data_IF_378322549855
#
_entry.id   IF_378322549855
#
_cell.length_a   1.000
_cell.length_b   1.000
_cell.length_c   1.000
_cell.angle_alpha   90.00
_cell.angle_beta   90.00
_cell.angle_gamma   90.00
#
_symmetry.space_group_name_H-M   'P 1'
#
loop_
_entity.id
_entity.type
_entity.pdbx_description
1 polymer ?
#
# COMPACT_ATOMS: atom_id res chain seq x y z
N UNK A 1 74.42 118.83 -41.15
CA UNK A 1 75.46 117.42 -40.43
C UNK A 1 74.06 116.73 -39.53
N UNK A 2 73.86 115.55 -39.33
CA UNK A 2 72.88 114.40 -38.53
C UNK A 2 71.98 114.48 -38.66
N UNK A 3 71.78 113.21 -39.67
CA UNK A 3 70.99 111.99 -39.83
C UNK A 3 69.79 111.64 -39.14
N UNK A 4 68.45 112.03 -40.03
CA UNK A 4 67.34 111.11 -39.40
C UNK A 4 67.79 109.70 -39.45
N UNK A 5 67.20 108.91 -38.40
CA UNK A 5 67.44 107.85 -38.26
C UNK A 5 65.74 107.36 -37.77
N UNK A 6 65.23 106.89 -38.65
CA UNK A 6 63.88 106.21 -38.45
C UNK A 6 63.55 105.68 -37.36
N UNK A 7 62.18 105.75 -36.87
CA UNK A 7 61.83 105.08 -35.60
C UNK A 7 61.12 104.01 -36.21
N UNK A 8 61.68 102.73 -35.85
CA UNK A 8 60.93 101.51 -36.20
C UNK A 8 61.38 100.35 -35.02
N UNK A 9 60.45 100.24 -34.29
CA UNK A 9 59.80 99.05 -33.27
C UNK A 9 58.91 99.54 -32.45
N UNK A 10 57.97 98.57 -32.94
CA UNK A 10 56.61 97.97 -32.16
C UNK A 10 56.39 98.66 -31.82
N UNK A 11 54.91 99.64 -31.97
CA UNK A 11 53.43 100.04 -32.04
C UNK A 11 52.59 98.54 -31.18
N UNK A 12 53.20 97.98 -29.96
CA UNK A 12 52.05 96.71 -29.45
C UNK A 12 51.05 98.06 -28.56
N UNK A 13 49.78 98.11 -29.74
CA UNK A 13 48.33 98.43 -28.88
C UNK A 13 48.02 97.38 -27.55
N UNK A 14 47.35 97.89 -26.59
CA UNK A 14 47.04 97.21 -25.76
C UNK A 14 45.92 95.77 -26.41
N UNK A 15 45.30 96.39 -27.26
CA UNK A 15 44.81 95.09 -27.81
C UNK A 15 45.63 94.24 -28.05
N UNK A 16 46.76 94.05 -28.85
CA UNK A 16 47.95 92.85 -29.24
C UNK A 16 47.99 92.16 -28.58
N UNK A 17 48.53 92.86 -27.22
CA UNK A 17 49.13 92.35 -25.66
C UNK A 17 47.76 91.39 -25.05
N UNK A 18 46.39 92.02 -25.10
CA UNK A 18 45.08 91.60 -24.78
C UNK A 18 44.80 90.09 -26.05
N UNK A 19 45.03 90.21 -26.87
CA UNK A 19 44.84 88.87 -27.59
C UNK A 19 46.08 87.74 -27.73
N UNK A 20 46.94 88.25 -27.69
CA UNK A 20 48.13 87.44 -27.13
C UNK A 20 48.25 86.49 -25.94
N UNK A 21 47.93 87.33 -24.95
CA UNK A 21 47.42 87.03 -23.65
C UNK A 21 45.89 85.75 -23.81
N UNK A 22 45.13 86.19 -24.32
CA UNK A 22 44.34 85.68 -24.92
C UNK A 22 44.39 84.16 -25.57
N UNK A 23 45.46 84.15 -26.69
CA UNK A 23 45.85 83.13 -27.09
C UNK A 23 46.87 81.92 -26.20
N UNK A 24 47.79 82.84 -25.50
CA UNK A 24 48.39 81.99 -24.63
C UNK A 24 46.88 81.39 -23.72
N UNK A 25 46.13 82.12 -23.01
CA UNK A 25 45.20 81.35 -22.43
C UNK A 25 44.49 80.63 -22.87
N UNK A 26 44.00 80.58 -24.21
CA UNK A 26 43.33 79.15 -24.87
C UNK A 26 44.25 78.16 -25.09
N UNK A 27 45.45 78.60 -25.64
CA UNK A 27 46.01 77.53 -25.53
C UNK A 27 46.95 76.91 -24.30
N UNK A 28 46.95 77.75 -23.16
CA UNK A 28 47.52 77.00 -22.57
C UNK A 28 46.45 76.63 -21.38
N UNK A 29 45.91 76.81 -21.18
CA UNK A 29 44.41 76.61 -20.44
C UNK A 29 43.24 76.07 -20.90
N UNK A 30 42.15 76.53 -21.92
CA UNK A 30 41.19 76.24 -22.75
C UNK A 30 41.48 74.56 -23.56
N UNK A 31 42.14 74.55 -24.48
CA UNK A 31 42.94 73.34 -25.31
C UNK A 31 43.03 72.16 -24.28
N UNK A 32 44.02 72.53 -23.36
CA UNK A 32 44.62 71.36 -22.18
C UNK A 32 43.21 71.00 -21.38
N UNK A 33 42.47 72.29 -20.53
CA UNK A 33 41.24 71.30 -20.01
C UNK A 33 39.91 70.81 -20.78
N UNK A 34 40.12 71.37 -22.49
CA UNK A 34 39.00 70.61 -23.42
C UNK A 34 39.37 69.63 -23.86
N UNK A 35 41.02 69.05 -23.98
CA UNK A 35 41.47 68.04 -23.86
C UNK A 35 41.21 66.67 -22.69
N UNK A 36 41.29 67.55 -21.68
CA UNK A 36 41.36 66.32 -20.53
C UNK A 36 39.80 66.83 -20.40
N UNK A 37 39.07 67.12 -20.49
CA UNK A 37 37.40 66.71 -20.18
C UNK A 37 36.88 65.96 -21.31
N UNK A 38 37.37 65.65 -22.38
CA UNK A 38 36.53 64.75 -23.73
C UNK A 38 37.52 63.61 -23.38
N UNK A 39 39.03 63.73 -22.77
CA UNK A 39 39.74 62.41 -22.68
C UNK A 39 39.18 61.74 -21.30
N UNK A 40 38.63 62.92 -20.45
CA UNK A 40 37.45 62.53 -19.02
C UNK A 40 36.32 61.35 -19.39
N UNK A 41 35.38 62.26 -20.17
CA UNK A 41 34.06 61.28 -20.70
C UNK A 41 34.48 60.52 -22.03
N UNK A 42 35.61 60.52 -22.15
CA UNK A 42 35.60 58.94 -23.04
C UNK A 42 35.90 57.74 -22.42
N UNK A 43 36.73 57.77 -21.86
CA UNK A 43 37.07 57.31 -19.86
C UNK A 43 35.90 57.28 -19.32
N UNK A 44 34.86 57.79 -18.58
CA UNK A 44 33.63 57.36 -18.38
C UNK A 44 33.06 56.58 -19.16
N UNK A 45 32.78 56.49 -20.80
CA UNK A 45 32.10 56.04 -21.45
C UNK A 45 32.18 54.41 -21.40
N UNK A 46 33.35 54.59 -22.04
CA UNK A 46 34.57 52.97 -21.77
C UNK A 46 34.75 52.42 -20.84
N UNK A 47 34.95 53.05 -19.18
CA UNK A 47 34.44 52.38 -18.25
C UNK A 47 32.86 52.22 -17.89
N UNK A 48 31.50 52.72 -18.08
CA UNK A 48 30.31 52.12 -18.38
C UNK A 48 30.03 50.92 -18.95
N UNK A 49 30.53 51.05 -20.76
CA UNK A 49 30.37 50.05 -21.07
C UNK A 49 30.90 48.60 -20.76
N UNK A 50 32.21 48.83 -20.72
CA UNK A 50 33.45 47.84 -19.69
C UNK A 50 32.45 47.23 -18.41
N UNK A 51 31.59 47.66 -17.48
CA UNK A 51 30.89 47.42 -16.25
C UNK A 51 29.85 46.78 -17.15
N UNK A 52 29.21 47.39 -18.14
CA UNK A 52 27.73 46.34 -18.90
C UNK A 52 28.69 44.78 -19.11
N UNK A 53 29.88 44.39 -19.91
CA UNK A 53 30.40 43.46 -20.52
C UNK A 53 30.84 42.77 -18.97
N UNK A 54 31.33 43.39 -18.13
CA UNK A 54 31.59 42.76 -16.78
C UNK A 54 30.26 41.86 -16.28
N UNK A 55 29.30 42.50 -16.01
CA UNK A 55 28.08 42.33 -15.74
C UNK A 55 27.63 41.13 -16.77
N UNK A 56 27.84 40.64 -17.86
CA UNK A 56 27.08 40.06 -18.74
C UNK A 56 28.43 38.29 -19.07
N UNK A 57 29.49 39.00 -18.53
CA UNK A 57 30.36 38.00 -18.12
C UNK A 57 30.73 36.82 -16.89
N UNK A 58 30.11 37.58 -15.71
CA UNK A 58 29.51 37.36 -14.89
C UNK A 58 28.45 36.25 -14.89
N UNK A 59 26.99 36.72 -15.50
CA UNK A 59 26.05 36.26 -16.16
C UNK A 59 26.69 34.81 -16.66
N UNK A 60 27.55 35.12 -17.28
CA UNK A 60 27.69 33.77 -17.93
C UNK A 60 28.42 32.72 -18.10
N UNK A 61 29.09 32.97 -17.16
CA UNK A 61 30.02 32.14 -16.06
C UNK A 61 29.32 31.47 -14.83
N UNK A 62 28.02 32.39 -14.35
CA UNK A 62 27.27 31.31 -13.48
C UNK A 62 26.28 30.26 -13.81
N UNK A 63 25.79 30.66 -15.28
CA UNK A 63 24.81 30.37 -16.03
C UNK A 63 25.89 28.92 -16.67
N UNK A 64 27.24 28.91 -17.39
CA UNK A 64 27.38 28.04 -18.19
C UNK A 64 28.49 27.15 -17.24
N UNK A 65 28.62 27.42 -16.12
CA UNK A 65 29.64 27.01 -15.24
C UNK A 65 30.49 25.27 -15.50
N UNK A 66 28.94 24.30 -15.98
CA UNK A 66 29.88 22.86 -16.65
C UNK A 66 29.92 22.77 -17.54
N UNK A 67 30.36 24.01 -18.69
CA UNK A 67 30.72 23.84 -19.97
C UNK A 67 32.14 24.82 -19.58
N UNK A 68 32.25 25.73 -18.75
CA UNK A 68 33.57 25.87 -18.95
C UNK A 68 34.49 25.01 -17.93
N UNK A 69 33.99 24.50 -16.85
CA UNK A 69 34.52 23.56 -16.40
C UNK A 69 35.41 22.27 -17.18
N UNK A 70 34.51 21.88 -18.14
CA UNK A 70 34.90 21.21 -19.06
C UNK A 70 35.90 21.51 -19.98
N UNK A 71 36.29 23.14 -19.98
CA UNK A 71 36.95 23.34 -21.23
C UNK A 71 38.02 24.12 -19.99
N UNK A 72 38.20 24.72 -19.13
CA UNK A 72 38.98 25.53 -18.32
C UNK A 72 40.19 24.42 -17.35
N UNK A 73 40.77 24.46 -17.31
CA UNK A 73 41.69 23.90 -15.89
C UNK A 73 42.37 25.27 -15.28
N UNK A 74 43.54 25.01 -14.11
CA UNK A 74 44.44 25.77 -13.29
C UNK A 74 44.97 26.22 -14.77
N UNK A 75 46.01 25.47 -16.02
CA UNK A 75 46.52 26.16 -16.89
C UNK A 75 46.26 26.38 -17.89
N UNK A 76 44.70 26.32 -18.49
CA UNK A 76 44.22 26.03 -19.76
C UNK A 76 43.00 26.98 -19.37
N UNK A 77 43.31 28.12 -19.93
CA UNK A 77 42.00 29.14 -19.90
C UNK A 77 41.06 28.67 -20.56
N UNK A 78 39.21 28.60 -20.25
CA UNK A 78 38.13 29.21 -21.42
C UNK A 78 38.55 31.07 -21.76
N UNK A 79 38.37 30.87 -23.03
CA UNK A 79 38.56 32.21 -23.76
C UNK A 79 37.07 32.66 -23.72
N UNK A 80 36.42 33.91 -23.55
CA UNK A 80 35.30 34.56 -23.49
C UNK A 80 35.58 35.75 -24.21
N UNK A 81 35.07 35.87 -25.17
CA UNK A 81 34.76 37.26 -26.15
C UNK A 81 33.22 37.62 -25.94
N UNK A 82 33.47 39.37 -26.50
CA UNK A 82 31.58 39.70 -26.33
C UNK A 82 30.92 39.17 -27.63
N UNK A 83 31.45 38.89 -28.62
CA UNK A 83 30.64 37.97 -29.70
C UNK A 83 29.96 36.82 -29.17
N UNK A 84 30.84 36.15 -28.08
CA UNK A 84 30.49 34.56 -27.70
C UNK A 84 29.05 35.56 -26.38
N UNK A 85 29.32 36.29 -25.94
CA UNK A 85 28.03 37.00 -25.04
C UNK A 85 26.94 37.27 -25.85
N UNK A 86 27.07 37.72 -26.95
CA UNK A 86 26.02 38.37 -28.01
C UNK A 86 25.47 36.81 -28.14
N UNK A 87 26.16 36.30 -28.89
CA UNK A 87 25.77 34.80 -29.48
C UNK A 87 24.99 33.76 -28.66
N UNK A 88 24.87 34.32 -27.11
CA UNK A 88 24.54 33.34 -26.23
C UNK A 88 23.39 34.23 -25.28
N UNK A 89 23.15 35.53 -25.79
CA UNK A 89 21.97 36.76 -25.68
C UNK A 89 22.22 37.21 -24.11
N UNK A 90 23.56 37.27 -23.67
CA UNK A 90 23.90 38.06 -22.60
C UNK A 90 24.12 39.15 -22.78
N UNK A 91 24.53 39.60 -23.70
CA UNK A 91 24.56 40.97 -24.82
C UNK A 91 23.47 41.66 -25.92
N UNK A 92 22.90 42.49 -26.08
CA UNK A 92 21.74 42.89 -27.07
C UNK A 92 23.01 42.54 -28.69
N UNK A 93 21.75 41.93 -29.54
CA UNK A 93 22.48 42.28 -30.91
C UNK A 93 23.10 43.55 -31.36
N UNK A 94 24.13 43.63 -31.82
CA UNK A 94 24.81 45.01 -32.21
C UNK A 94 25.38 45.34 -31.36
N UNK A 95 25.74 44.63 -29.96
CA UNK A 95 26.90 45.46 -28.86
C UNK A 95 27.96 45.02 -29.29
N UNK A 96 28.29 46.58 -29.28
CA UNK A 96 29.40 46.88 -30.32
C UNK A 96 31.16 45.91 -29.09
N UNK A 97 31.88 45.51 -30.29
CA UNK A 97 33.08 44.30 -30.05
C UNK A 97 34.07 45.32 -29.58
N UNK A 98 34.08 46.45 -29.56
CA UNK A 98 35.37 47.30 -29.40
C UNK A 98 34.87 48.44 -28.59
N UNK A 99 35.50 49.39 -27.61
CA UNK A 99 34.86 50.83 -27.32
C UNK A 99 35.67 51.97 -28.13
N UNK A 100 34.91 53.08 -27.15
CA UNK A 100 35.63 54.30 -27.23
C UNK A 100 37.23 54.32 -27.93
N UNK A 101 38.35 53.51 -27.32
CA UNK A 101 39.33 53.38 -27.62
C UNK A 101 40.14 52.22 -28.05
N UNK A 102 39.07 51.86 -29.33
CA UNK A 102 39.10 50.52 -30.51
C UNK A 102 39.78 49.12 -29.41
N UNK A 103 39.56 49.10 -28.10
CA UNK A 103 39.82 48.25 -27.47
C UNK A 103 38.98 47.00 -27.41
N UNK A 104 39.62 45.57 -27.74
CA UNK A 104 38.12 44.59 -27.48
C UNK A 104 38.33 44.04 -26.04
N UNK A 105 37.53 43.45 -25.85
CA UNK A 105 37.53 42.60 -24.87
C UNK A 105 37.29 40.98 -24.70
N UNK A 106 38.17 39.95 -23.61
CA UNK A 106 38.62 38.59 -23.82
C UNK A 106 38.62 38.60 -22.40
N UNK A 107 37.66 37.84 -21.90
CA UNK A 107 37.66 37.44 -20.75
C UNK A 107 38.57 36.03 -20.42
N UNK A 108 39.35 35.68 -19.59
CA UNK A 108 40.18 34.42 -19.42
C UNK A 108 39.71 34.04 -18.07
N UNK A 109 39.28 32.53 -17.82
CA UNK A 109 38.53 32.33 -17.04
C UNK A 109 39.16 30.85 -17.08
N UNK A 110 39.73 30.31 -15.57
CA UNK A 110 40.32 29.40 -14.84
C UNK A 110 39.66 28.98 -14.00
N UNK A 111 40.09 27.63 -13.74
CA UNK A 111 39.46 26.52 -12.68
C UNK A 111 40.55 26.30 -12.11
N UNK A 112 40.94 26.61 -10.95
CA UNK A 112 42.33 26.05 -9.98
C UNK A 112 41.75 25.38 -9.07
N UNK A 113 40.51 25.22 -8.50
CA UNK A 113 40.25 24.07 -7.48
C UNK A 113 38.34 23.72 -8.49
N UNK A 114 38.34 22.48 -8.33
CA UNK A 114 36.74 21.98 -9.27
C UNK A 114 35.47 22.96 -8.77
N UNK A 115 35.11 23.82 -9.65
CA UNK A 115 34.03 24.24 -9.49
C UNK A 115 34.19 25.90 -8.54
N UNK A 116 35.62 26.28 -8.66
CA UNK A 116 36.25 26.98 -8.39
C UNK A 116 37.17 28.45 -9.28
N UNK A 117 36.03 29.17 -10.15
CA UNK A 117 36.67 29.77 -11.47
C UNK A 117 37.46 31.31 -10.76
N UNK A 118 38.36 31.42 -11.52
CA UNK A 118 39.20 32.80 -11.17
C UNK A 118 39.13 33.30 -12.75
N UNK A 119 39.02 34.36 -12.93
CA UNK A 119 38.83 35.25 -14.25
C UNK A 119 39.04 36.38 -14.43
N UNK A 120 39.53 36.72 -15.24
CA UNK A 120 40.16 38.57 -15.81
C UNK A 120 39.56 38.77 -16.70
N UNK A 121 38.94 39.97 -17.21
CA UNK A 121 38.86 40.78 -18.53
C UNK A 121 39.76 41.22 -18.87
N UNK A 122 40.14 41.39 -19.90
CA UNK A 122 41.85 42.24 -20.90
C UNK A 122 41.03 42.89 -21.77
N UNK A 123 41.03 44.27 -21.38
CA UNK A 123 40.76 45.38 -22.57
C UNK A 123 42.01 45.02 -23.13
N UNK A 124 41.95 44.73 -24.89
CA UNK A 124 43.48 44.02 -25.84
C UNK A 124 43.23 45.22 -27.06
N UNK A 125 44.17 45.92 -27.42
CA UNK A 125 44.39 45.89 -28.37
C UNK A 125 44.02 47.55 -28.12
N UNK A 126 43.80 48.44 -29.67
CA UNK A 126 43.11 49.94 -29.27
C UNK A 126 44.89 50.76 -29.23
N UNK A 127 43.94 52.17 -28.46
CA UNK A 127 45.20 52.97 -28.54
C UNK A 127 45.78 52.63 -27.70
N UNK A 128 47.50 53.40 -27.30
CA UNK A 128 48.09 52.88 -26.31
C UNK A 128 47.96 54.19 -25.02
N UNK A 129 47.60 53.23 -23.82
CA UNK A 129 47.02 54.50 -22.72
C UNK A 129 48.28 54.36 -21.88
N UNK A 130 48.86 55.65 -21.47
CA UNK A 130 49.64 55.85 -20.00
C UNK A 130 49.01 55.52 -19.03
N UNK A 131 49.90 54.71 -18.03
CA UNK A 131 49.34 53.97 -16.71
C UNK A 131 48.15 55.30 -16.15
N UNK A 132 48.73 56.38 -15.79
CA UNK A 132 47.85 57.52 -15.61
C UNK A 132 46.31 57.29 -15.81
N UNK A 133 46.17 57.77 -17.37
CA UNK A 133 44.88 57.26 -18.12
C UNK A 133 44.22 56.16 -17.33
N UNK A 134 45.02 54.60 -18.00
CA UNK A 134 44.44 53.50 -17.52
C UNK A 134 44.03 53.59 -16.01
N UNK A 135 44.46 53.78 -15.41
CA UNK A 135 43.99 54.10 -13.91
C UNK A 135 42.97 54.48 -13.89
N UNK A 136 42.88 55.80 -14.55
CA UNK A 136 41.46 56.61 -14.32
C UNK A 136 40.35 55.35 -14.90
N UNK A 137 40.70 55.44 -15.64
CA UNK A 137 39.09 53.95 -16.29
C UNK A 137 39.16 53.30 -15.59
N UNK A 138 40.16 52.76 -15.26
CA UNK A 138 40.05 51.49 -13.75
C UNK A 138 38.98 52.23 -12.57
N UNK A 139 39.43 53.30 -12.05
CA UNK A 139 39.00 53.83 -11.03
C UNK A 139 37.12 53.87 -11.92
N UNK A 140 36.86 54.43 -12.49
CA UNK A 140 35.47 54.07 -13.25
C UNK A 140 34.77 53.22 -13.20
N UNK A 141 35.75 52.42 -14.08
CA UNK A 141 35.26 50.55 -13.63
C UNK A 141 34.50 50.62 -12.27
N UNK A 142 35.19 51.02 -11.50
CA UNK A 142 34.87 50.42 -9.80
C UNK A 142 35.61 49.68 -9.26
N UNK A 143 35.64 49.22 -7.64
CA UNK A 143 36.40 48.02 -7.16
C UNK A 143 37.15 47.12 -8.41
N UNK A 144 36.02 46.35 -8.93
CA UNK A 144 36.78 45.19 -9.31
C UNK A 144 37.81 46.07 -10.94
N UNK A 145 38.08 47.03 -11.66
CA UNK A 145 38.89 47.23 -12.61
C UNK A 145 40.70 47.88 -11.97
N UNK A 146 41.09 48.00 -12.86
CA UNK A 146 42.37 47.75 -12.75
C UNK A 146 43.19 48.44 -14.13
N UNK A 147 44.56 48.16 -13.87
CA UNK A 147 45.55 48.33 -15.29
C UNK A 147 46.65 47.66 -15.02
N UNK A 148 47.20 47.56 -16.01
CA UNK A 148 48.69 46.74 -15.97
C UNK A 148 49.99 47.56 -16.07
N UNK A 149 51.08 47.23 -15.21
CA UNK A 149 51.71 47.65 -14.92
C UNK A 149 53.23 46.94 -14.41
N UNK A 150 53.92 46.73 -15.36
CA UNK A 150 55.08 46.03 -15.21
C UNK A 150 54.89 43.92 -14.82
N UNK A 151 53.92 44.00 -15.69
CA UNK A 151 53.44 42.82 -15.42
C UNK A 151 52.31 41.92 -14.79
N UNK A 152 52.21 43.60 -13.52
CA UNK A 152 51.12 42.69 -12.74
C UNK A 152 49.90 43.88 -12.89
N UNK A 153 48.26 43.01 -13.03
CA UNK A 153 47.55 43.48 -12.67
C UNK A 153 46.94 44.30 -11.51
N UNK A 154 46.71 45.47 -11.35
CA UNK A 154 46.81 46.74 -10.18
C UNK A 154 45.95 47.38 -10.23
N UNK A 155 44.28 46.79 -9.30
CA UNK A 155 43.38 47.62 -9.04
C UNK A 155 43.45 48.74 -8.99
N UNK A 156 42.23 49.79 -8.79
CA UNK A 156 42.42 51.26 -9.23
C UNK A 156 42.67 51.62 -7.51
N UNK A 157 43.31 52.79 -7.05
CA UNK A 157 44.09 52.78 -5.81
C UNK A 157 44.77 51.81 -5.07
N UNK A 158 44.95 50.87 -5.37
CA UNK A 158 45.56 49.67 -4.83
C UNK A 158 44.66 49.06 -4.39
N UNK A 159 43.34 48.67 -4.66
CA UNK A 159 42.49 47.67 -4.20
C UNK A 159 42.47 46.18 -4.35
N UNK A 160 43.38 45.58 -5.19
CA UNK A 160 44.10 44.45 -5.17
C UNK A 160 45.36 44.50 -6.52
N UNK A 161 45.81 43.70 -6.14
CA UNK A 161 46.64 43.47 -7.14
C UNK A 161 47.26 42.25 -7.49
N UNK A 162 47.17 41.70 -8.48
CA UNK A 162 47.37 39.97 -9.12
C UNK A 162 48.50 40.01 -10.44
N UNK A 163 49.45 39.07 -10.13
CA UNK A 163 50.47 38.49 -10.96
C UNK A 163 49.85 37.98 -12.56
N UNK A 164 50.09 39.03 -13.60
CA UNK A 164 49.69 38.17 -14.71
C UNK A 164 49.87 36.26 -14.77
N UNK A 165 50.72 36.12 -14.17
CA UNK A 165 51.32 34.70 -14.23
C UNK A 165 49.75 33.86 -14.01
N UNK A 166 48.66 34.11 -12.66
CA UNK A 166 47.64 33.58 -12.39
C UNK A 166 46.95 33.34 -13.76
N UNK A 167 46.79 34.06 -15.06
CA UNK A 167 46.25 34.22 -16.01
C UNK A 167 47.05 33.62 -17.26
N UNK A 168 47.80 32.42 -17.20
CA UNK A 168 48.69 31.95 -18.19
C UNK A 168 49.49 32.85 -18.73
N UNK A 169 50.06 33.46 -17.99
CA UNK A 169 50.98 34.85 -18.11
C UNK A 169 50.47 35.55 -19.54
N UNK A 170 49.09 35.65 -20.01
CA UNK A 170 48.96 37.25 -20.80
C UNK A 170 49.27 37.99 -20.48
N UNK A 171 49.88 38.73 -21.07
CA UNK A 171 50.54 39.74 -21.24
C UNK A 171 49.70 40.94 -22.25
N UNK A 172 48.96 41.70 -22.11
CA UNK A 172 48.77 42.62 -23.60
C UNK A 172 49.69 44.23 -23.30
N UNK A 173 50.26 44.17 -22.11
CA UNK A 173 51.39 44.96 -22.04
C UNK A 173 51.21 46.32 -20.87
N UNK A 174 52.00 47.24 -20.71
CA UNK A 174 51.57 48.30 -19.80
C UNK A 174 50.68 49.26 -20.28
N UNK A 175 49.46 49.73 -19.49
CA UNK A 175 48.81 50.75 -19.61
C UNK A 175 46.93 50.39 -20.25
N UNK A 176 47.10 48.68 -20.55
CA UNK A 176 46.17 47.99 -20.31
C UNK A 176 44.89 47.97 -19.26
N UNK A 177 43.65 48.43 -19.67
CA UNK A 177 42.97 48.41 -18.65
C UNK A 177 42.33 46.52 -18.48
N UNK A 178 41.99 46.57 -17.53
CA UNK A 178 41.37 44.81 -16.85
C UNK A 178 40.75 44.94 -15.46
N UNK A 179 39.68 44.17 -15.93
CA UNK A 179 38.63 44.17 -14.70
C UNK A 179 38.65 42.89 -14.26
N UNK A 180 38.93 42.78 -12.85
CA UNK A 180 39.06 41.64 -12.08
C UNK A 180 37.74 40.78 -11.68
N UNK A 181 37.22 39.08 -12.35
CA UNK A 181 36.32 38.43 -11.69
C UNK A 181 37.00 37.85 -10.38
N UNK A 182 36.72 38.69 -9.46
CA UNK A 182 36.65 38.13 -8.07
C UNK A 182 36.18 36.69 -8.23
N UNK A 183 36.64 35.96 -7.45
CA UNK A 183 36.46 34.48 -7.39
C UNK A 183 34.86 33.82 -7.38
N UNK A 184 34.38 33.67 -8.52
CA UNK A 184 32.60 33.24 -8.44
C UNK A 184 32.76 31.50 -8.10
N UNK A 185 31.80 31.34 -6.84
CA UNK A 185 31.52 29.48 -7.06
C UNK A 185 30.62 29.55 -8.33
N UNK A 186 31.15 28.34 -8.89
CA UNK A 186 30.68 27.85 -10.34
C UNK A 186 28.78 27.28 -10.56
N UNK A 187 28.11 28.14 -9.03
CA UNK A 187 27.14 27.25 -8.78
C UNK A 187 26.03 28.36 -8.16
N UNK A 188 25.48 29.62 -8.81
CA UNK A 188 24.42 30.50 -8.43
C UNK A 188 22.98 29.62 -8.84
N UNK A 189 22.76 28.43 -8.08
CA UNK A 189 21.70 27.66 -8.32
C UNK A 189 20.04 28.77 -8.06
N UNK A 190 20.01 29.55 -8.38
CA UNK A 190 18.39 29.87 -8.56
C UNK A 190 17.65 29.13 -9.83
N UNK A 191 17.10 28.09 -9.42
CA UNK A 191 15.81 27.63 -10.18
C UNK A 191 14.72 27.40 -9.36
N UNK A 192 14.28 28.56 -9.39
CA UNK A 192 13.01 28.07 -8.13
C UNK A 192 11.96 28.11 -9.80
N UNK A 193 10.96 26.77 -9.43
CA UNK A 193 9.74 27.31 -9.74
C UNK A 193 9.18 28.04 -9.56
N UNK A 194 8.38 29.20 -10.01
CA UNK A 194 7.40 30.28 -9.54
C UNK A 194 6.38 29.72 -8.85
N UNK A 195 6.74 29.91 -7.56
CA UNK A 195 5.59 29.76 -6.63
C UNK A 195 3.80 30.39 -6.91
N UNK A 196 4.30 31.45 -7.72
CA UNK A 196 2.99 32.43 -8.31
C UNK A 196 3.05 32.42 -9.51
N UNK A 197 2.06 32.34 -9.99
CA UNK A 197 1.49 31.82 -11.53
C UNK A 197 1.90 33.21 -12.43
N UNK A 198 2.74 32.54 -13.01
CA UNK A 198 3.22 33.51 -14.03
C UNK A 198 2.25 33.72 -15.48
N UNK A 199 1.32 35.07 -15.81
CA UNK A 199 0.15 35.03 -16.43
C UNK A 199 1.09 34.98 -18.26
N UNK A 200 0.61 34.64 -18.88
CA UNK A 200 1.09 34.01 -20.52
C UNK A 200 2.44 33.11 -20.85
N UNK A 201 3.07 32.50 -18.97
CA UNK A 201 4.22 31.89 -19.04
C UNK A 201 4.20 30.36 -18.61
N UNK A 202 3.23 29.64 -18.99
CA UNK A 202 2.92 28.18 -18.50
C UNK A 202 4.24 28.09 -17.88
N UNK A 203 5.82 27.68 -18.57
CA UNK A 203 6.60 27.26 -18.60
C UNK A 203 7.51 27.24 -17.31
N UNK A 204 7.30 28.51 -16.80
CA UNK A 204 7.55 29.24 -15.58
C UNK A 204 7.25 28.72 -14.54
N UNK A 205 5.66 27.73 -14.61
CA UNK A 205 5.13 27.44 -13.51
C UNK A 205 4.77 25.49 -13.74
N UNK A 206 6.05 25.01 -14.04
CA UNK A 206 5.83 23.55 -14.89
C UNK A 206 7.41 23.13 -14.35
N UNK A 207 6.89 21.73 -13.69
CA UNK A 207 8.57 21.26 -13.55
C UNK A 207 8.64 19.91 -15.14
N UNK A 208 10.22 21.18 -15.75
CA UNK A 208 10.38 20.07 -17.03
C UNK A 208 11.29 18.39 -16.73
N UNK A 209 11.00 18.17 -15.29
CA UNK A 209 11.67 16.95 -14.88
C UNK A 209 10.89 16.39 -13.60
N UNK A 210 11.08 15.47 -13.34
CA UNK A 210 10.71 14.68 -11.94
C UNK A 210 10.91 15.43 -10.87
N UNK A 211 10.09 15.48 -9.85
CA UNK A 211 10.26 15.99 -8.27
C UNK A 211 10.67 14.90 -7.79
N UNK A 212 12.50 15.14 -7.30
CA UNK A 212 12.65 13.77 -6.31
C UNK A 212 13.18 14.37 -4.97
N UNK A 213 12.62 13.99 -3.48
CA UNK A 213 11.95 14.74 -2.28
C UNK A 213 13.16 13.95 -1.80
N UNK A 214 13.78 12.65 -2.03
CA UNK A 214 14.69 12.79 -1.16
C UNK A 214 15.02 11.97 -0.01
N UNK A 215 13.50 11.36 0.12
CA UNK A 215 12.97 11.15 1.36
C UNK A 215 11.94 11.89 2.19
N UNK A 216 11.94 12.71 1.59
CA UNK A 216 11.57 14.01 2.72
C UNK A 216 9.46 14.28 2.00
N UNK A 217 8.85 14.79 3.20
CA UNK A 217 7.74 14.80 3.33
C UNK A 217 6.79 16.13 2.27
N UNK A 218 5.77 15.84 1.75
CA UNK A 218 5.21 16.90 1.32
C UNK A 218 4.00 17.39 2.06
N UNK A 219 4.67 17.75 3.03
CA UNK A 219 3.13 18.80 4.32
C UNK A 219 1.95 19.61 3.76
N UNK A 220 0.91 19.11 4.22
CA UNK A 220 -0.23 20.40 3.65
C UNK A 220 -0.38 20.54 2.54
N UNK A 221 -0.23 18.98 1.45
CA UNK A 221 -0.88 19.67 0.39
C UNK A 221 -2.53 19.24 0.25
N UNK A 222 -3.11 20.27 -0.57
CA UNK A 222 -4.24 20.56 -0.71
C UNK A 222 -5.09 19.24 -2.06
N UNK A 223 -4.69 19.62 -2.90
CA UNK A 223 -4.60 18.54 -3.75
C UNK A 223 -3.57 18.54 -4.32
N UNK A 224 -3.69 16.52 -4.74
CA UNK A 224 -2.10 16.04 -5.64
C UNK A 224 -2.85 15.35 -6.81
N UNK A 225 -3.43 16.15 -8.17
CA UNK A 225 -3.48 15.49 -9.10
C UNK A 225 -3.06 14.91 -9.67
N UNK A 226 -2.47 13.65 -10.53
CA UNK A 226 -1.48 12.75 -10.56
C UNK A 226 -2.48 11.70 -11.73
N UNK A 227 -1.75 11.70 -13.10
CA UNK A 227 -2.47 10.50 -14.10
C UNK A 227 -2.26 9.24 -13.04
N UNK A 228 -0.98 8.89 -12.47
CA UNK A 228 -0.65 7.64 -11.53
C UNK A 228 -0.43 8.17 -10.19
N UNK A 229 -0.73 7.70 -9.16
CA UNK A 229 0.06 7.53 -8.07
C UNK A 229 0.53 6.26 -7.44
N UNK A 230 1.77 5.80 -6.81
CA UNK A 230 2.42 4.78 -6.65
C UNK A 230 2.87 5.66 -5.20
N UNK A 231 1.98 4.78 -3.95
CA UNK A 231 1.82 4.79 -2.63
C UNK A 231 2.41 4.10 -1.85
N UNK A 232 3.39 3.65 -1.78
CA UNK A 232 4.24 2.32 -0.70
C UNK A 232 4.59 3.26 0.85
N UNK A 233 3.83 2.14 0.66
CA UNK A 233 3.60 2.52 2.79
C UNK A 233 2.06 2.33 3.43
N UNK A 234 1.99 2.72 4.78
CA UNK A 234 0.70 2.96 5.28
C UNK A 234 0.10 4.25 5.13
N UNK A 235 -0.84 4.14 4.39
CA UNK A 235 -2.22 5.37 4.16
C UNK A 235 -2.73 5.68 5.69
N UNK A 236 -2.23 6.53 6.28
CA UNK A 236 -2.13 6.64 7.77
C UNK A 236 -3.98 8.08 7.61
N UNK A 237 -4.69 7.82 7.51
CA UNK A 237 -5.70 8.57 7.61
C UNK A 237 -6.38 9.47 6.44
N UNK A 238 -7.50 9.18 6.10
CA UNK A 238 -8.09 9.89 4.74
C UNK A 238 -8.96 8.77 3.95
N UNK A 239 -9.79 8.63 3.06
CA UNK A 239 -10.54 7.86 2.68
C UNK A 239 -10.04 7.76 1.06
N UNK A 240 -9.42 6.70 0.61
CA UNK A 240 -8.48 6.32 -0.65
C UNK A 240 -9.80 6.29 -1.71
N UNK A 241 -10.28 6.95 -2.47
CA UNK A 241 -11.20 7.48 -2.96
C UNK A 241 -10.18 6.77 -4.70
N UNK A 242 -10.41 5.32 -5.43
CA UNK A 242 -9.86 5.54 -6.57
C UNK A 242 -11.03 4.51 -7.40
N UNK A 243 -11.02 4.99 -8.71
CA UNK A 243 -12.10 4.36 -9.78
C UNK A 243 -11.70 2.87 -10.02
N UNK A 244 -10.32 3.03 -10.25
CA UNK A 244 -9.19 1.29 -10.16
C UNK A 244 -7.96 2.01 -9.45
N UNK A 245 -7.77 0.92 -8.26
CA UNK A 245 -6.56 1.15 -6.99
C UNK A 245 -6.33 -0.32 -6.44
N UNK A 246 -5.21 -0.89 -6.56
CA UNK A 246 -4.38 -1.81 -6.27
C UNK A 246 -3.76 -1.33 -4.88
N UNK A 247 -3.55 -2.22 -3.91
CA UNK A 247 -2.85 -2.00 -2.52
C UNK A 247 -2.07 -3.17 -2.73
N UNK A 248 -0.73 -2.93 -2.63
CA UNK A 248 0.04 -4.05 -2.68
C UNK A 248 0.43 -4.58 -1.61
N UNK A 249 -0.13 -4.55 -0.75
CA UNK A 249 0.33 -4.79 0.99
C UNK A 249 -0.35 -4.57 1.92
N UNK A 250 -0.57 -4.39 3.34
CA UNK A 250 -1.62 -4.46 3.81
C UNK A 250 -2.84 -3.18 3.92
N UNK A 251 -3.81 -3.44 3.53
CA UNK A 251 -5.20 -2.39 4.05
C UNK A 251 -5.59 -2.43 5.78
N UNK A 252 -5.11 -1.58 6.05
CA UNK A 252 -5.60 -1.32 7.73
C UNK A 252 -6.77 0.14 7.81
N UNK A 253 -7.94 -0.37 7.67
CA UNK A 253 -9.01 0.49 7.63
C UNK A 253 -10.08 0.19 9.03
N UNK A 254 -10.61 1.01 9.15
CA UNK A 254 -12.25 1.07 10.37
C UNK A 254 -12.97 0.45 9.83
N UNK A 255 -13.36 0.44 8.41
CA UNK A 255 -14.77 -0.22 8.14
C UNK A 255 -14.08 0.00 6.51
N UNK A 256 -14.31 -1.45 5.80
CA UNK A 256 -14.32 -1.25 4.08
C UNK A 256 -15.34 -2.04 3.69
N UNK A 257 -15.97 -1.17 2.74
CA UNK A 257 -17.25 -1.30 2.24
C UNK A 257 -17.17 -1.68 0.64
N UNK A 258 -17.45 -2.72 0.58
CA UNK A 258 -16.71 -3.08 -1.10
C UNK A 258 -18.66 -3.02 -1.43
N UNK A 259 -18.96 -2.09 -2.56
CA UNK A 259 -20.05 -2.39 -3.18
C UNK A 259 -19.67 -3.94 -4.76
N UNK A 260 -18.80 -5.00 -4.61
CA UNK A 260 -18.85 -5.77 -5.32
C UNK A 260 -18.31 -6.82 -5.14
N UNK A 261 -17.83 -7.96 -5.87
CA UNK A 261 -17.20 -9.06 -5.12
C UNK A 261 -15.99 -9.16 -4.18
N UNK A 262 -15.59 -9.52 -3.25
CA UNK A 262 -14.42 -9.73 -2.05
C UNK A 262 -14.23 -11.45 -2.68
N UNK A 263 -12.58 -10.95 -3.17
CA UNK A 263 -12.25 -12.37 -3.92
C UNK A 263 -10.98 -12.20 -2.79
N UNK A 264 -10.56 -13.38 -1.64
CA UNK A 264 -9.53 -13.57 -1.21
C UNK A 264 -8.78 -15.20 -1.82
N UNK A 265 -7.47 -15.33 -1.95
CA UNK A 265 -6.49 -16.37 -2.35
C UNK A 265 -6.31 -17.12 -1.10
N UNK A 266 -6.42 -16.68 0.27
CA UNK A 266 -6.10 -16.85 1.40
C UNK A 266 -7.51 -17.33 2.37
N UNK A 267 -7.23 -17.29 3.96
CA UNK A 267 -7.97 -17.26 4.65
C UNK A 267 -8.96 -15.54 4.86
N UNK A 268 -10.21 -15.69 5.42
CA UNK A 268 -11.34 -14.67 5.79
C UNK A 268 -10.75 -15.12 7.63
N UNK A 269 -10.19 -13.82 8.19
CA UNK A 269 -10.32 -14.22 9.35
C UNK A 269 -10.92 -13.20 10.31
N UNK A 270 -11.83 -13.37 11.45
CA UNK A 270 -12.76 -12.52 11.89
C UNK A 270 -12.81 -12.76 13.25
N UNK A 271 -12.61 -11.87 14.35
CA UNK A 271 -12.46 -11.59 15.31
C UNK A 271 -13.46 -11.81 16.04
N UNK A 272 -14.72 -11.64 15.59
CA UNK A 272 -16.19 -11.35 15.85
C UNK A 272 -17.18 -12.58 15.01
N UNK A 273 -18.12 -12.22 14.21
CA UNK A 273 -19.43 -13.08 13.49
C UNK A 273 -18.74 -12.36 12.09
N UNK A 274 -19.13 -13.48 10.98
CA UNK A 274 -19.28 -13.13 9.50
C UNK A 274 -20.51 -13.23 9.30
N UNK A 275 -21.12 -12.41 8.62
CA UNK A 275 -22.70 -12.09 8.79
C UNK A 275 -22.78 -11.68 6.49
N UNK A 276 -23.74 -12.84 6.29
CA UNK A 276 -23.81 -12.97 5.13
C UNK A 276 -25.26 -13.50 4.78
N UNK A 277 -25.89 -13.34 3.70
CA UNK A 277 -26.93 -13.67 3.19
C UNK A 277 -27.41 -15.42 2.88
N UNK A 278 -25.91 -15.66 2.21
CA UNK A 278 -25.77 -17.32 2.07
C UNK A 278 -24.32 -17.27 2.33
N UNK A 279 -24.06 -18.35 3.22
CA UNK A 279 -22.35 -19.17 3.05
C UNK A 279 -22.78 -20.36 2.26
N UNK A 280 -21.83 -20.51 0.94
CA UNK A 280 -21.89 -21.48 0.14
C UNK A 280 -20.51 -22.41 -0.24
N UNK A 281 -20.36 -23.16 0.79
CA UNK A 281 -19.33 -24.19 0.77
C UNK A 281 -19.12 -24.61 -0.76
N UNK A 282 -17.59 -24.70 -1.48
CA UNK A 282 -17.41 -24.86 -2.52
C UNK A 282 -16.98 -26.07 -2.63
N UNK A 283 -16.51 -26.75 -1.36
CA UNK A 283 -15.52 -28.32 -1.34
C UNK A 283 -16.79 -29.33 -1.34
N UNK A 284 -16.84 -30.08 -2.10
CA UNK A 284 -17.73 -31.48 -1.55
C UNK A 284 -17.68 -32.41 -1.23
N UNK A 285 -17.58 -33.17 -0.66
CA UNK A 285 -17.18 -33.89 0.90
C UNK A 285 -18.08 -35.10 0.89
N UNK A 286 -17.05 -36.42 1.17
CA UNK A 286 -17.87 -37.57 1.13
C UNK A 286 -17.81 -38.07 2.97
N UNK A 287 -19.44 -37.98 3.30
CA UNK A 287 -20.01 -38.74 4.84
C UNK A 287 -18.79 -39.92 5.18
N UNK A 288 -18.49 -39.59 6.45
CA UNK A 288 -18.03 -40.50 7.14
C UNK A 288 -15.80 -40.26 6.79
N UNK A 289 -15.81 -39.37 5.62
CA UNK A 289 -14.19 -39.33 5.02
C UNK A 289 -13.56 -38.59 6.13
N UNK A 290 -12.10 -38.35 6.23
CA UNK A 290 -11.44 -37.51 7.31
C UNK A 290 -11.53 -36.23 6.65
N UNK A 291 -11.29 -35.24 7.78
CA UNK A 291 -11.44 -33.83 7.45
C UNK A 291 -10.15 -33.45 8.24
N UNK A 292 -9.76 -32.11 8.52
CA UNK A 292 -8.86 -31.57 9.37
C UNK A 292 -9.04 -30.25 8.99
N UNK A 293 -9.16 -29.22 9.86
CA UNK A 293 -9.23 -29.40 11.09
C UNK A 293 -10.67 -29.54 11.33
N UNK A 294 -10.22 -30.24 12.51
CA UNK A 294 -12.67 -30.13 12.79
C UNK A 294 -12.82 -28.73 13.20
N UNK A 295 -14.21 -28.45 12.79
CA UNK A 295 -14.79 -27.40 12.83
C UNK A 295 -15.26 -26.97 10.99
N UNK A 296 -14.49 -27.00 9.99
CA UNK A 296 -14.66 -26.77 8.76
C UNK A 296 -16.21 -27.55 8.15
N UNK A 297 -17.18 -26.51 7.28
CA UNK A 297 -17.74 -26.76 6.89
C UNK A 297 -17.62 -27.11 5.28
N UNK A 298 -17.90 -28.10 4.80
CA UNK A 298 -18.36 -29.25 3.48
C UNK A 298 -19.64 -28.87 3.12
N UNK A 299 -19.70 -29.13 1.91
CA UNK A 299 -21.34 -29.82 1.50
C UNK A 299 -21.62 -30.80 0.62
N UNK A 300 -21.86 -32.29 1.08
CA UNK A 300 -22.42 -33.44 0.26
C UNK A 300 -22.49 -33.28 -1.19
N UNK A 301 -22.50 -34.22 -2.10
CA UNK A 301 -23.30 -34.20 -3.51
C UNK A 301 -24.61 -33.71 -3.87
N UNK A 302 -25.27 -33.66 -2.88
CA UNK A 302 -26.86 -33.08 -2.75
C UNK A 302 -26.73 -31.59 -2.48
N UNK A 303 -25.47 -30.89 -1.95
CA UNK A 303 -25.48 -29.82 -1.21
C UNK A 303 -25.68 -29.43 -0.41
N UNK A 304 -26.23 -30.57 1.11
CA UNK A 304 -26.20 -30.31 2.53
C UNK A 304 -24.97 -30.09 2.74
N UNK A 305 -25.60 -29.18 4.04
CA UNK A 305 -23.92 -28.73 4.71
C UNK A 305 -23.89 -30.14 5.29
N UNK A 306 -21.96 -29.92 5.89
CA UNK A 306 -21.58 -31.11 5.95
C UNK A 306 -20.62 -30.72 7.36
N UNK A 307 -20.88 -30.95 8.68
CA UNK A 307 -19.51 -30.54 9.24
C UNK A 307 -18.17 -31.36 9.35
N UNK A 308 -17.21 -31.14 9.35
CA UNK A 308 -16.24 -31.69 10.03
C UNK A 308 -15.89 -32.11 11.59
N UNK A 309 -15.99 -33.04 11.93
CA UNK A 309 -16.55 -33.20 13.73
C UNK A 309 -15.46 -34.58 13.94
N UNK A 310 -14.63 -33.97 15.18
CA UNK A 310 -13.50 -34.94 15.18
C UNK A 310 -12.87 -35.74 14.33
N UNK A 311 -12.42 -35.21 13.37
CA UNK A 311 -11.75 -35.65 12.03
C UNK A 311 -12.81 -36.29 11.19
N UNK A 312 -13.87 -36.35 10.85
CA UNK A 312 -14.39 -36.66 10.32
C UNK A 312 -16.12 -36.23 9.72
N UNK A 313 -16.00 -36.01 8.27
CA UNK A 313 -17.13 -35.75 7.81
C UNK A 313 -18.84 -36.15 8.08
N UNK A 314 -19.32 -35.68 8.73
CA UNK A 314 -20.83 -36.14 9.76
C UNK A 314 -21.51 -35.01 9.51
N UNK A 315 -22.57 -36.26 9.45
CA UNK A 315 -24.44 -34.96 9.38
C UNK A 315 -24.66 -35.50 10.80
N UNK A 316 -25.48 -34.07 11.05
CA UNK A 316 -26.19 -33.89 12.37
C UNK A 316 -27.51 -35.32 12.32
N UNK A 317 -27.76 -36.16 12.63
CA UNK A 317 -28.94 -36.97 12.10
C UNK A 317 -30.10 -36.30 13.03
N UNK A 318 -30.10 -35.48 13.61
CA UNK A 318 -31.32 -34.95 14.39
C UNK A 318 -31.49 -36.03 15.39
N UNK A 319 -31.51 -37.29 15.62
CA UNK A 319 -32.01 -38.17 16.78
C UNK A 319 -30.86 -38.11 17.79
N UNK A 320 -31.53 -37.94 18.81
CA UNK A 320 -30.38 -38.27 19.87
C UNK A 320 -29.76 -39.54 20.02
N UNK A 321 -28.25 -39.86 20.50
CA UNK A 321 -27.69 -41.15 20.48
C UNK A 321 -28.21 -41.60 22.08
N UNK A 322 -28.46 -42.94 21.74
CA UNK A 322 -29.27 -43.85 22.80
C UNK A 322 -30.52 -44.05 22.30
N UNK A 323 -31.12 -43.29 21.73
CA UNK A 323 -32.89 -43.88 20.66
C UNK A 323 -32.79 -45.23 20.30
N UNK A 324 -33.45 -46.21 20.98
CA UNK A 324 -33.97 -46.98 20.10
C UNK A 324 -35.23 -46.75 19.30
N UNK A 325 -34.88 -47.66 18.07
CA UNK A 325 -35.63 -47.54 16.73
C UNK A 325 -36.23 -48.62 16.42
N UNK A 326 -37.14 -48.73 15.54
CA UNK A 326 -38.26 -50.17 14.51
C UNK A 326 -36.92 -49.85 13.34
N UNK A 327 -36.30 -50.72 13.36
CA UNK A 327 -35.90 -50.97 11.79
C UNK A 327 -36.35 -52.39 11.43
N UNK A 328 -36.81 -52.31 9.49
CA UNK A 328 -37.40 -53.16 8.84
C UNK A 328 -36.43 -53.96 7.88
N UNK A 329 -35.47 -53.26 7.82
CA UNK A 329 -33.94 -54.33 7.19
C UNK A 329 -32.84 -54.85 7.84
N UNK A 330 -31.92 -55.97 7.34
CA UNK A 330 -31.03 -56.71 7.82
C UNK A 330 -30.15 -55.45 7.71
N UNK A 331 -29.51 -54.54 6.77
CA UNK A 331 -28.71 -53.61 6.59
C UNK A 331 -29.10 -52.38 7.03
N UNK A 332 -27.92 -52.75 8.38
CA UNK A 332 -28.01 -51.16 9.83
C UNK A 332 -27.28 -49.92 9.19
N UNK A 333 -28.59 -48.53 9.45
CA UNK A 333 -27.65 -47.41 8.94
C UNK A 333 -26.02 -47.25 9.23
N UNK A 334 -25.67 -46.40 8.96
CA UNK A 334 -24.23 -45.98 9.57
C UNK A 334 -24.99 -44.93 10.97
N UNK A 335 -24.36 -45.09 11.99
CA UNK A 335 -23.86 -44.16 13.23
C UNK A 335 -24.92 -44.93 14.04
N UNK A 336 -25.90 -46.34 13.67
CA UNK A 336 -26.49 -47.24 14.37
C UNK A 336 -26.27 -48.88 14.47
N UNK A 337 -26.46 -48.98 15.80
CA UNK A 337 -26.04 -50.22 16.15
C UNK A 337 -27.55 -51.61 16.53
N UNK A 338 -27.09 -52.89 16.01
CA UNK A 338 -28.15 -53.41 16.18
C UNK A 338 -28.17 -53.73 17.78
N UNK A 339 -29.35 -53.95 18.48
CA UNK A 339 -29.55 -53.91 19.86
C UNK A 339 -29.88 -55.68 20.45
N UNK A 340 -28.59 -56.39 19.68
CA UNK A 340 -28.29 -57.86 19.77
C UNK A 340 -26.92 -58.20 20.72
N UNK A 341 -26.65 -57.53 22.17
CA UNK A 341 -26.37 -57.44 23.11
C UNK A 341 -24.48 -57.75 22.76
N UNK A 342 -24.36 -57.29 21.58
CA UNK A 342 -23.26 -56.78 20.86
C UNK A 342 -21.92 -55.49 21.68
N UNK A 343 -20.65 -55.62 21.83
CA UNK A 343 -19.53 -55.15 22.04
C UNK A 343 -19.70 -53.66 21.04
N UNK A 344 -19.30 -52.30 22.13
CA UNK A 344 -18.91 -51.47 21.12
C UNK A 344 -17.56 -50.64 22.10
N UNK A 345 -17.20 -49.95 20.93
CA UNK A 345 -15.48 -48.56 21.71
C UNK A 345 -16.52 -47.56 22.32
N UNK A 346 -16.33 -47.83 23.59
CA UNK A 346 -16.63 -46.55 24.50
C UNK A 346 -15.79 -45.17 24.07
N UNK A 347 -14.53 -45.48 23.79
CA UNK A 347 -14.11 -44.26 23.41
C UNK A 347 -13.87 -43.64 21.94
N UNK A 348 -14.88 -44.53 21.02
CA UNK A 348 -15.01 -44.09 19.54
C UNK A 348 -16.68 -43.84 19.76
N UNK A 349 -17.38 -44.19 20.62
CA UNK A 349 -18.97 -43.88 20.37
C UNK A 349 -19.13 -43.59 21.72
N UNK A 350 -18.22 -42.05 22.72
CA UNK A 350 -18.34 -41.48 23.82
C UNK A 350 -20.28 -41.16 24.63
N UNK A 351 -20.89 -40.78 23.02
CA UNK A 351 -21.85 -40.40 23.61
C UNK A 351 -22.94 -41.67 24.22
N UNK A 352 -22.82 -42.64 23.55
CA UNK A 352 -23.39 -43.88 23.92
C UNK A 352 -22.79 -44.32 24.96
N UNK A 353 -21.65 -44.55 25.36
CA UNK A 353 -21.20 -44.80 26.28
C UNK A 353 -21.25 -43.99 27.48
N UNK A 354 -21.81 -43.01 27.48
CA UNK A 354 -22.12 -42.15 28.63
C UNK A 354 -23.53 -42.56 29.33
N UNK A 355 -24.35 -43.83 28.12
CA UNK A 355 -25.92 -43.87 28.46
C UNK A 355 -25.81 -45.28 28.76
N UNK A 356 -24.78 -46.22 28.24
CA UNK A 356 -24.07 -47.52 28.69
C UNK A 356 -22.97 -47.97 28.86
N UNK A 357 -22.45 -47.48 30.12
CA UNK A 357 -20.71 -47.60 30.28
C UNK A 357 -20.58 -48.88 30.13
N UNK A 358 -20.95 -50.14 30.11
CA UNK A 358 -20.10 -51.37 29.96
C UNK A 358 -20.37 -51.58 28.75
N UNK A 359 -19.85 -50.25 27.44
CA UNK A 359 -19.45 -50.97 26.30
C UNK A 359 -20.22 -51.57 25.62
N UNK A 360 -21.36 -52.49 25.92
CA UNK A 360 -22.35 -53.38 25.47
C UNK A 360 -23.82 -52.78 25.27
N UNK A 361 -24.60 -53.18 24.06
CA UNK A 361 -26.25 -52.70 23.88
C UNK A 361 -27.00 -53.40 24.34
N UNK A 362 -28.35 -53.04 24.82
CA UNK A 362 -29.11 -54.26 24.94
C UNK A 362 -29.06 -55.26 24.33
N UNK A 363 -29.37 -56.60 24.42
CA UNK A 363 -30.33 -57.18 23.85
C UNK A 363 -32.02 -57.76 23.90
N UNK A 364 -32.68 -57.01 22.37
CA UNK A 364 -34.06 -57.32 22.29
C UNK A 364 -34.43 -58.38 21.46
N UNK A 365 -33.63 -59.02 21.08
CA UNK A 365 -33.94 -60.22 19.96
C UNK A 365 -35.19 -60.89 21.12
N UNK A 366 -36.06 -61.31 20.57
CA UNK A 366 -37.52 -62.50 20.66
C UNK A 366 -38.15 -61.71 21.63
N UNK A 367 -37.90 -60.47 22.14
CA UNK A 367 -38.32 -59.84 23.25
C UNK A 367 -39.82 -58.58 22.46
N UNK A 368 -40.97 -58.45 23.50
CA UNK A 368 -41.56 -57.09 23.07
C UNK A 368 -41.30 -55.93 23.89
N UNK A 369 -41.01 -55.19 23.32
CA UNK A 369 -40.67 -53.78 24.59
C UNK A 369 -42.24 -53.09 25.17
N UNK A 370 -41.78 -52.87 26.36
CA UNK A 370 -43.34 -51.70 26.87
C UNK A 370 -42.41 -51.12 27.66
N UNK A 371 -43.41 -49.89 28.03
CA UNK A 371 -42.92 -48.32 28.49
C UNK A 371 -43.00 -48.66 30.44
N UNK A 372 -41.95 -48.12 30.74
CA UNK A 372 -41.58 -48.12 32.32
C UNK A 372 -42.43 -46.94 32.93
N UNK A 373 -43.26 -47.77 33.90
CA UNK A 373 -44.29 -47.20 34.87
C UNK A 373 -43.67 -45.91 35.61
N UNK A 374 -42.61 -46.68 35.89
CA UNK A 374 -41.18 -45.54 37.03
C UNK A 374 -42.24 -45.55 38.16
N UNK A 375 -43.27 -46.17 38.57
CA UNK A 375 -43.74 -46.67 39.97
C UNK A 375 -44.61 -45.39 40.20
N UNK A 376 -45.39 -45.25 39.24
CA UNK A 376 -46.54 -44.40 39.43
C UNK A 376 -47.63 -45.03 39.92
N UNK A 377 -47.83 -46.47 39.07
CA UNK A 377 -48.86 -47.20 39.73
C UNK A 377 -50.16 -47.67 38.39
N UNK A 378 -49.74 -47.28 37.03
CA UNK A 378 -50.81 -47.25 36.07
C UNK A 378 -50.80 -49.01 35.51
N UNK A 379 -49.14 -49.72 35.59
CA UNK A 379 -48.70 -50.89 35.54
C UNK A 379 -48.81 -51.75 36.57
N UNK A 380 -49.26 -52.77 36.85
CA UNK A 380 -49.44 -53.87 37.68
C UNK A 380 -47.98 -54.33 38.10
N UNK A 381 -46.98 -54.12 37.30
CA UNK A 381 -45.19 -53.97 37.75
C UNK A 381 -44.45 -52.85 38.14
N UNK A 382 -45.45 -51.79 38.74
CA UNK A 382 -44.77 -50.59 38.64
C UNK A 382 -43.47 -50.34 39.49
N UNK A 383 -42.66 -51.75 39.85
CA UNK A 383 -41.63 -51.40 40.47
C UNK A 383 -40.21 -51.70 39.37
N UNK A 384 -40.46 -52.34 38.47
CA UNK A 384 -39.69 -52.99 37.73
C UNK A 384 -38.43 -51.57 37.17
N UNK A 385 -37.59 -52.16 36.71
CA UNK A 385 -36.28 -51.25 36.57
C UNK A 385 -36.30 -51.35 34.87
N UNK A 386 -35.65 -50.42 34.32
CA UNK A 386 -35.41 -50.27 32.86
C UNK A 386 -34.29 -51.39 32.24
N UNK A 387 -34.51 -51.87 30.97
CA UNK A 387 -33.96 -53.24 30.38
C UNK A 387 -34.11 -54.10 31.45
N UNK A 388 -34.97 -54.19 32.31
CA UNK A 388 -35.15 -55.56 33.25
C UNK A 388 -36.35 -56.82 32.25
N UNK A 389 -36.00 -57.72 32.09
CA UNK A 389 -36.74 -59.16 31.48
C UNK A 389 -37.95 -59.40 32.07
N UNK A 390 -38.80 -59.40 31.87
CA UNK A 390 -40.34 -60.40 32.42
C UNK A 390 -40.70 -61.59 31.30
N UNK A 391 -40.79 -62.81 31.80
CA UNK A 391 -41.14 -63.70 31.01
C UNK A 391 -42.65 -63.70 30.89
N UNK A 392 -43.46 -64.06 30.19
CA UNK A 392 -44.68 -64.39 29.41
C UNK A 392 -45.71 -64.79 30.39
N UNK A 393 -46.65 -64.15 30.72
CA UNK A 393 -48.02 -64.64 31.89
C UNK A 393 -49.06 -64.52 30.95
N UNK A 394 -50.06 -65.05 31.29
CA UNK A 394 -51.15 -65.20 30.65
C UNK A 394 -52.53 -64.97 32.46
N UNK A 395 -53.27 -63.88 32.02
CA UNK A 395 -54.04 -63.95 33.30
C UNK A 395 -54.59 -64.89 33.39
N UNK A 396 -54.76 -65.27 35.17
CA UNK A 396 -55.36 -66.71 35.78
C UNK A 396 -56.63 -66.25 35.32
N UNK A 397 -57.28 -67.57 35.10
CA UNK A 397 -58.68 -67.67 34.32
C UNK A 397 -59.32 -69.02 34.69
N UNK A 398 -60.43 -69.29 35.12
CA UNK A 398 -61.38 -70.20 34.73
C UNK A 398 -62.31 -70.77 33.76
N UNK A 399 -62.24 -71.91 33.22
CA UNK A 399 -63.47 -72.43 32.45
C UNK A 399 -64.63 -73.14 33.20
N UNK A 400 -66.03 -72.58 32.83
CA UNK A 400 -67.13 -73.72 33.38
C UNK A 400 -67.19 -74.77 32.31
N UNK A 401 -66.94 -76.07 32.76
CA UNK A 401 -66.98 -77.40 31.92
C UNK A 401 -68.46 -77.45 31.74
N UNK A 402 -69.31 -77.34 30.98
CA UNK A 402 -70.91 -77.58 30.40
C UNK A 402 -70.52 -78.93 30.80
N UNK A 403 -71.51 -79.57 31.79
CA UNK A 403 -71.65 -81.32 31.43
C UNK A 403 -73.30 -81.10 30.76
N UNK A 404 -73.40 -81.21 29.43
CA UNK A 404 -74.63 -81.91 28.94
C UNK A 404 -75.44 -82.85 30.04
N UNK A 405 -76.26 -82.52 30.58
CA UNK A 405 -77.07 -83.14 30.79
C UNK A 405 -78.15 -83.33 29.76
N UNK A 406 -78.11 -84.42 28.34
CA UNK A 406 -79.22 -84.67 28.09
C UNK A 406 -79.97 -85.18 28.79
N UNK A 407 -81.11 -84.34 29.39
CA UNK A 407 -82.33 -85.32 30.24
C UNK A 407 -83.16 -85.93 28.65
N UNK A 408 -82.64 -87.21 28.96
CA UNK A 408 -83.61 -88.77 28.06
C UNK A 408 -84.48 -88.68 29.60
N UNK A 409 -86.14 -88.11 28.87
CA UNK A 409 -87.09 -88.50 29.82
C UNK A 409 -86.88 -89.73 30.64
N UNK A 410 -87.02 -90.00 31.68
CA UNK A 410 -86.97 -91.06 32.57
C UNK A 410 -85.98 -91.45 33.91
N UNK A 411 -84.93 -90.50 33.92
CA UNK A 411 -83.88 -90.70 35.17
C UNK A 411 -84.71 -89.92 36.17
N UNK A 412 -84.95 -90.37 37.43
CA UNK A 412 -85.39 -90.16 38.71
C UNK A 412 -84.36 -88.79 39.22
N UNK A 413 -85.30 -87.82 39.74
CA UNK A 413 -84.77 -86.81 39.88
C UNK A 413 -83.74 -86.91 41.30
N UNK A 414 -82.63 -86.91 40.52
CA UNK A 414 -81.62 -87.22 41.74
C UNK A 414 -80.67 -85.96 42.18
N UNK A 415 -80.98 -85.34 43.68
CA UNK A 415 -80.46 -83.59 43.84
C UNK A 415 -79.27 -84.19 44.50
N UNK A 416 -78.20 -83.87 43.83
CA UNK A 416 -76.83 -84.15 43.77
C UNK A 416 -75.91 -82.80 42.81
N UNK A 417 -76.08 -81.60 43.50
CA UNK A 417 -75.15 -80.25 43.00
C UNK A 417 -74.02 -81.41 43.04
N UNK A 418 -73.41 -81.54 42.45
CA UNK A 418 -71.70 -81.44 42.11
C UNK A 418 -71.16 -80.37 42.80
N UNK A 419 -70.80 -80.08 43.59
CA UNK A 419 -69.97 -79.18 44.60
C UNK A 419 -68.66 -79.28 44.23
N UNK A 420 -67.65 -78.36 43.99
CA UNK A 420 -66.26 -78.61 43.76
C UNK A 420 -65.75 -79.49 44.77
N UNK A 421 -65.06 -80.47 45.08
CA UNK A 421 -64.42 -81.09 45.72
C UNK A 421 -65.56 -82.25 46.96
N UNK A 422 -66.37 -82.66 46.09
CA UNK A 422 -66.87 -83.78 46.73
C UNK A 422 -66.06 -84.93 45.87
N UNK A 423 -65.38 -86.36 46.32
CA UNK A 423 -64.80 -87.44 45.60
C UNK A 423 -65.75 -88.45 45.42
N UNK A 424 -66.54 -88.43 44.45
CA UNK A 424 -66.94 -89.71 43.56
C UNK A 424 -66.21 -89.56 41.87
N UNK A 425 -65.29 -90.06 41.69
CA UNK A 425 -64.87 -90.47 40.22
C UNK A 425 -65.67 -91.04 39.48
N UNK A 426 -66.94 -90.30 38.83
CA UNK A 426 -67.82 -91.23 37.74
C UNK A 426 -66.74 -91.15 36.65
N UNK A 427 -65.77 -92.45 36.39
CA UNK A 427 -65.30 -92.57 34.97
C UNK A 427 -66.18 -92.41 33.88
N UNK A 428 -66.76 -91.29 33.62
CA UNK A 428 -67.28 -91.22 32.11
C UNK A 428 -66.27 -91.80 31.13
N UNK A 429 -65.60 -92.78 31.11
CA UNK A 429 -65.61 -93.89 30.13
C UNK A 429 -65.89 -93.26 28.30
N UNK A 430 -64.96 -92.58 27.36
CA UNK A 430 -65.08 -92.29 26.63
C UNK A 430 -65.52 -90.58 25.91
N UNK A 431 -65.44 -90.02 26.96
CA UNK A 431 -65.43 -88.63 25.88
C UNK A 431 -63.65 -88.07 25.99
N UNK A 432 -63.39 -89.12 24.65
CA UNK A 432 -62.16 -88.27 23.77
C UNK A 432 -62.98 -87.85 22.38
N UNK A 433 -64.31 -87.27 22.77
CA UNK A 433 -64.90 -86.59 21.84
C UNK A 433 -63.65 -85.23 21.45
N UNK A 434 -63.36 -85.01 20.58
CA UNK A 434 -62.90 -83.83 20.19
C UNK A 434 -64.13 -82.87 20.63
N UNK A 435 -63.06 -81.45 20.99
CA UNK A 435 -63.98 -80.10 21.78
C UNK A 435 -64.31 -79.68 20.36
N UNK A 436 -65.87 -79.91 20.23
CA UNK A 436 -66.36 -79.32 18.88
C UNK A 436 -65.90 -78.13 18.08
N UNK A 437 -64.91 -78.33 16.85
CA UNK A 437 -64.20 -77.64 16.01
C UNK A 437 -64.95 -76.89 15.17
N UNK A 438 -66.13 -76.78 14.91
CA UNK A 438 -67.05 -76.02 14.39
C UNK A 438 -67.15 -74.57 14.45
N UNK A 439 -66.40 -73.74 15.16
CA UNK A 439 -66.37 -72.77 15.95
C UNK A 439 -65.22 -72.45 15.39
N UNK A 440 -64.17 -72.90 14.60
CA UNK A 440 -62.80 -72.72 14.14
C UNK A 440 -61.78 -72.68 15.36
N UNK A 441 -60.80 -73.79 14.79
CA UNK A 441 -59.76 -74.21 15.75
C UNK A 441 -58.89 -73.14 16.20
N UNK A 442 -58.85 -73.66 17.91
CA UNK A 442 -57.67 -72.44 18.39
C UNK A 442 -56.59 -72.29 17.65
N UNK A 443 -55.87 -71.32 17.62
CA UNK A 443 -54.51 -71.15 16.65
C UNK A 443 -53.64 -71.65 18.34
N UNK A 444 -53.34 -72.36 18.30
CA UNK A 444 -52.30 -72.98 18.96
C UNK A 444 -50.73 -72.67 18.79
N UNK A 445 -50.11 -72.69 19.89
CA UNK A 445 -48.52 -72.31 19.95
C UNK A 445 -48.01 -72.66 20.54
N UNK A 446 -46.42 -72.64 20.59
CA UNK A 446 -45.27 -73.17 21.85
C UNK A 446 -45.93 -71.74 22.90
N UNK A 447 -45.94 -70.54 22.49
CA UNK A 447 -46.02 -69.10 23.34
C UNK A 447 -46.83 -68.29 22.68
N UNK A 448 -47.91 -67.89 23.65
CA UNK A 448 -48.30 -66.58 23.52
C UNK A 448 -48.11 -65.76 22.62
N UNK A 449 -48.07 -65.25 21.61
CA UNK A 449 -48.07 -64.01 20.84
C UNK A 449 -49.23 -63.36 19.91
N UNK A 450 -49.01 -62.04 19.84
CA UNK A 450 -49.99 -61.42 19.09
C UNK A 450 -49.79 -61.84 17.26
N UNK A 451 -50.80 -61.40 16.48
CA UNK A 451 -50.05 -61.33 14.89
C UNK A 451 -49.38 -60.22 15.11
N UNK A 452 -47.65 -60.70 14.78
CA UNK A 452 -46.56 -59.46 14.50
C UNK A 452 -46.11 -59.31 13.01
N UNK A 453 -45.05 -58.75 12.65
CA UNK A 453 -44.14 -58.44 11.86
C UNK A 453 -42.46 -58.35 12.56
N UNK A 454 -41.53 -58.98 12.25
CA UNK A 454 -40.35 -59.66 12.46
C UNK A 454 -39.42 -58.09 11.82
N UNK A 455 -39.18 -57.25 13.21
CA UNK A 455 -38.44 -56.43 13.02
C UNK A 455 -36.97 -56.47 14.00
N UNK A 456 -35.63 -55.49 13.38
CA UNK A 456 -34.87 -55.43 14.32
C UNK A 456 -34.86 -54.35 15.02
N UNK A 457 -34.57 -54.24 16.55
CA UNK A 457 -34.13 -53.16 16.91
C UNK A 457 -32.99 -52.31 17.24
N UNK A 458 -32.80 -51.30 16.53
CA UNK A 458 -31.43 -50.33 16.65
C UNK A 458 -31.26 -48.97 17.44
N UNK A 459 -29.94 -49.44 18.13
CA UNK A 459 -30.05 -47.90 18.81
C UNK A 459 -28.88 -46.81 18.25
N UNK A 460 -29.38 -45.53 18.11
CA UNK A 460 -28.59 -45.07 17.82
C UNK A 460 -27.29 -44.60 18.19
N UNK A 461 -25.91 -44.49 17.70
CA UNK A 461 -24.89 -44.47 18.18
C UNK A 461 -23.96 -43.48 18.37
N UNK A 462 -24.01 -42.68 17.25
CA UNK A 462 -23.81 -41.51 16.67
C UNK A 462 -23.86 -40.56 15.72
#
# INVERSE_FOLDING_TARGET
MIKKMKRGIAGVTESSIQLGIAFIFIVSVVFPAANWMVNEYRGYIAAGQAKQVQTAVNKYIGDNATAIAAAASPTVPFNLTVPMLVSAGYLPNGFPSTNNYSSTYQTRIYEPANGKFHAMTFLTGGADLTISQASKIATKIGAAGGYIDNGIAKGALGAWSENLSAFGGFNPGNGHVVIAGFYQNGAISNDYLYRKAVPGKPELNTMSTALNMGGNNINNAGTVAAQNASITGTTSTGTFNANNGTVSGTLNAGTINASGNITSNANVISQNTVQARYLYPTQTVTIGGSCSPSGIIGKDSTGDSVPCINGRWTKSSGVPVGTIAIWGSYNIPDGWLECNGQGFNTGAFTELAAIYPSGTVPDFRGAFLRGLDRGIGRDVDSGRGLLSYQNDALQNHTHIAGTETALHDGVPNSPTRNTPGGEEVRQYADRTGDVNTSWGGARVSSETRPKNFAVIYIIKAR
#
